data_IF_142272268958
#
_entry.id   IF_142272268958
#
_cell.length_a   1.000
_cell.length_b   1.000
_cell.length_c   1.000
_cell.angle_alpha   90.00
_cell.angle_beta   90.00
_cell.angle_gamma   90.00
#
_symmetry.space_group_name_H-M   'P 1'
#
loop_
_entity.id
_entity.type
_entity.pdbx_description
1 polymer ?
#
# COMPACT_ATOMS: atom_id res chain seq x y z
N UNK A 1 6.51 4.59 10.49
CA UNK A 1 6.02 3.45 10.67
C UNK A 1 4.30 3.81 10.98
N UNK A 2 3.46 3.65 10.72
CA UNK A 2 1.88 4.00 11.16
C UNK A 2 1.42 2.75 12.38
N UNK A 3 2.41 1.88 12.45
CA UNK A 3 2.03 0.73 13.15
C UNK A 3 0.94 -0.31 12.30
N UNK A 4 0.03 -1.19 13.89
CA UNK A 4 -0.88 -1.61 13.73
C UNK A 4 -2.42 -1.05 13.70
N UNK A 5 -3.15 -1.74 12.79
CA UNK A 5 -4.44 -1.22 13.15
C UNK A 5 -4.87 -0.13 12.97
N UNK A 6 -4.37 0.56 11.79
CA UNK A 6 -4.46 1.91 11.37
C UNK A 6 -5.38 1.96 10.16
N UNK A 7 -6.34 2.80 10.61
CA UNK A 7 -7.46 3.33 9.52
C UNK A 7 -7.18 4.22 8.24
N UNK A 8 -8.10 3.66 7.55
CA UNK A 8 -7.53 4.26 5.98
C UNK A 8 -7.17 5.96 6.16
N UNK A 9 -8.05 6.62 6.73
CA UNK A 9 -7.76 7.96 7.00
C UNK A 9 -6.14 8.69 7.17
N UNK A 10 -5.83 7.97 8.44
CA UNK A 10 -4.42 7.92 9.18
C UNK A 10 -3.08 7.78 7.53
N UNK A 11 -3.63 7.13 6.79
CA UNK A 11 -2.73 6.59 5.45
C UNK A 11 -2.60 7.99 4.91
N UNK A 12 -3.82 8.62 4.44
CA UNK A 12 -3.85 9.73 3.76
C UNK A 12 -3.22 11.06 4.49
N UNK A 13 -3.76 11.19 5.46
CA UNK A 13 -2.80 12.32 6.28
C UNK A 13 -1.50 11.93 6.36
N UNK A 14 -1.28 10.69 6.67
CA UNK A 14 0.42 10.83 6.57
C UNK A 14 1.15 10.90 5.00
N UNK A 15 1.01 10.93 3.96
CA UNK A 15 1.22 11.03 3.11
C UNK A 15 1.26 12.65 2.44
N UNK A 16 -0.40 13.49 3.17
CA UNK A 16 0.16 14.66 2.56
C UNK A 16 0.75 15.27 3.52
N UNK A 17 0.98 14.79 4.92
CA UNK A 17 2.03 15.57 5.68
C UNK A 17 3.17 15.63 5.74
N UNK A 18 3.56 14.12 4.88
CA UNK A 18 4.90 13.74 4.18
C UNK A 18 5.84 13.76 3.21
N UNK A 19 4.53 14.14 2.46
CA UNK A 19 5.17 14.20 1.21
C UNK A 19 5.39 12.27 0.71
N UNK A 20 4.96 11.58 1.06
CA UNK A 20 5.50 10.23 0.95
C UNK A 20 4.96 10.07 -0.58
N UNK A 21 5.63 9.06 -1.08
CA UNK A 21 5.64 8.99 -2.73
C UNK A 21 5.23 7.17 -2.90
N UNK A 22 5.37 6.59 -1.96
CA UNK A 22 4.80 5.38 -1.77
C UNK A 22 4.58 4.56 -0.39
N UNK A 23 3.30 4.22 -0.30
CA UNK A 23 2.76 3.35 0.96
C UNK A 23 2.83 1.68 0.49
N UNK A 24 2.97 1.17 1.82
CA UNK A 24 3.56 -0.36 2.17
C UNK A 24 2.24 -0.79 2.88
N UNK A 25 1.07 -1.60 2.83
CA UNK A 25 0.37 -2.54 3.18
C UNK A 25 0.50 -3.64 3.31
N UNK A 26 0.17 -4.35 4.86
CA UNK A 26 0.56 -5.63 5.17
C UNK A 26 -0.40 -6.25 6.00
N UNK A 27 -0.89 -7.66 5.13
CA UNK A 27 -1.86 -7.96 6.04
C UNK A 27 -1.46 -9.19 6.35
N UNK A 28 -1.73 -9.55 7.57
CA UNK A 28 -1.66 -11.30 8.07
C UNK A 28 -2.60 -12.04 8.39
N UNK A 29 -3.67 -11.52 8.27
CA UNK A 29 -4.97 -12.27 8.31
C UNK A 29 -5.91 -12.22 7.08
N UNK A 30 -6.72 -13.11 6.86
CA UNK A 30 -7.34 -12.72 5.63
C UNK A 30 -8.66 -11.86 5.74
N UNK A 31 -9.14 -12.06 7.10
CA UNK A 31 -9.97 -11.01 7.71
C UNK A 31 -9.38 -9.24 7.79
N UNK A 32 -8.41 -9.55 7.24
CA UNK A 32 -7.64 -7.89 7.05
C UNK A 32 -7.58 -7.38 6.08
N UNK A 33 -7.79 -8.12 4.78
CA UNK A 33 -7.99 -7.92 3.33
C UNK A 33 -9.00 -7.04 3.13
N UNK A 34 -10.19 -6.68 3.39
CA UNK A 34 -11.28 -5.54 3.55
C UNK A 34 -10.72 -4.02 3.93
N UNK A 35 -9.71 -4.51 5.21
CA UNK A 35 -9.34 -2.95 5.66
C UNK A 35 -7.99 -2.46 4.59
N UNK A 36 -7.44 -3.47 4.24
CA UNK A 36 -6.12 -3.23 3.06
C UNK A 36 -6.90 -2.32 1.95
N UNK A 37 -8.05 -3.02 1.16
CA UNK A 37 -8.95 -2.45 0.24
C UNK A 37 -9.20 -1.29 0.44
N UNK A 38 -10.63 -1.06 1.60
CA UNK A 38 -10.12 -0.12 2.31
C UNK A 38 -9.11 1.33 2.22
N UNK A 39 -8.04 0.77 2.53
CA UNK A 39 -7.15 2.07 2.23
C UNK A 39 -6.98 2.40 0.73
N UNK A 40 -6.30 1.54 0.30
CA UNK A 40 -6.32 1.39 -1.45
C UNK A 40 -7.18 1.95 -1.86
N UNK A 41 -8.65 2.10 -1.34
CA UNK A 41 -9.59 3.19 -2.05
C UNK A 41 -9.53 4.35 -1.28
N UNK A 42 -9.19 4.54 -0.43
CA UNK A 42 -9.04 6.05 0.18
C UNK A 42 -8.10 6.99 -0.05
N UNK A 43 -7.00 6.02 -0.75
CA UNK A 43 -5.32 6.72 -0.89
C UNK A 43 -5.99 7.42 -2.65
N UNK A 44 -6.73 6.36 -3.32
CA UNK A 44 -7.37 6.51 -4.54
C UNK A 44 -7.90 7.44 -4.74
N UNK A 45 -9.24 8.10 -3.82
CA UNK A 45 -10.12 8.87 -3.66
C UNK A 45 -9.42 10.52 -3.12
N UNK A 46 -8.56 10.16 -2.03
CA UNK A 46 -7.72 11.28 -1.69
C UNK A 46 -7.13 12.32 -2.90
N UNK A 47 -7.58 13.49 -2.74
CA UNK A 47 -7.03 14.70 -3.66
C UNK A 47 -5.03 14.69 -3.42
N UNK A 48 -4.84 14.32 -3.64
CA UNK A 48 -2.89 14.34 -2.78
C UNK A 48 -2.43 14.80 -4.36
N UNK A 49 -1.38 15.36 -4.04
CA UNK A 49 -0.98 16.56 -4.74
C UNK A 49 0.13 15.84 -6.05
N UNK A 50 0.56 14.26 -5.53
CA UNK A 50 0.83 13.31 -6.30
C UNK A 50 0.48 12.20 -5.60
N UNK A 51 -0.13 11.12 -6.90
CA UNK A 51 -0.57 10.20 -6.94
C UNK A 51 0.67 8.79 -6.38
N UNK A 52 -0.07 8.67 -5.12
CA UNK A 52 1.04 7.79 -4.48
C UNK A 52 1.30 6.53 -4.41
N UNK A 53 2.13 5.41 -4.70
CA UNK A 53 1.90 4.68 -5.28
C UNK A 53 2.14 3.12 -4.13
N UNK A 54 0.96 2.71 -4.50
CA UNK A 54 0.51 1.40 -3.22
C UNK A 54 1.12 0.26 -3.38
N UNK A 55 1.90 -0.68 -2.91
CA UNK A 55 2.25 -1.92 -2.93
C UNK A 55 1.58 -2.69 -1.33
N UNK A 56 1.40 -3.44 -1.35
CA UNK A 56 0.87 -4.83 -0.41
C UNK A 56 1.61 -5.96 -0.88
N UNK A 57 1.34 -6.64 0.50
CA UNK A 57 2.28 -7.57 1.23
C UNK A 57 1.37 -8.79 1.96
N UNK A 58 2.14 -9.40 2.68
CA UNK A 58 1.61 -10.14 4.02
C UNK A 58 0.95 -11.56 3.11
N UNK A 59 0.49 -12.62 4.06
CA UNK A 59 0.58 -14.11 4.16
C UNK A 59 -0.74 -14.53 2.85
N UNK A 60 -1.75 -13.41 3.29
CA UNK A 60 -3.14 -14.13 2.46
C UNK A 60 -3.02 -12.89 1.42
N UNK A 61 -1.86 -12.01 0.82
CA UNK A 61 -2.28 -11.33 0.02
C UNK A 61 -1.63 -11.96 -1.18
N UNK A 62 -2.33 -11.28 -2.24
CA UNK A 62 -1.66 -12.55 -3.66
C UNK A 62 -1.74 -11.21 -4.59
N UNK A 63 -1.21 -11.47 -5.72
CA UNK A 63 -0.29 -10.66 -6.87
C UNK A 63 -2.30 -10.30 -7.25
N UNK A 64 -3.44 -11.05 -7.59
CA UNK A 64 -4.63 -10.87 -7.99
C UNK A 64 -5.13 -10.08 -7.18
N UNK A 65 -4.92 -9.97 -5.75
CA UNK A 65 -5.63 -9.14 -4.93
C UNK A 65 -4.86 -7.69 -5.60
N UNK A 66 -4.02 -7.48 -5.31
CA UNK A 66 -3.37 -6.52 -5.30
C UNK A 66 -3.87 -5.52 -6.57
N UNK A 67 -4.23 -6.53 -7.64
CA UNK A 67 -4.62 -5.73 -9.15
C UNK A 67 -6.38 -5.41 -8.94
N UNK A 68 -6.96 -6.12 -8.01
CA UNK A 68 -8.72 -6.02 -7.92
C UNK A 68 -8.83 -4.96 -7.25
N UNK A 69 -7.66 -4.63 -6.05
CA UNK A 69 -8.38 -3.14 -5.44
C UNK A 69 -7.03 -1.65 -5.79
N UNK A 70 -6.66 -2.70 -7.03
CA UNK A 70 -5.59 -1.09 -7.46
C UNK A 70 -4.64 -0.66 -6.97
N UNK A 71 -4.08 -1.49 -5.98
CA UNK A 71 -2.44 -1.37 -6.01
C UNK A 71 -1.42 -1.60 -6.94
N UNK A 72 -0.46 -0.72 -7.15
CA UNK A 72 0.80 -0.53 -7.63
C UNK A 72 1.34 -1.94 -7.90
N UNK A 73 1.90 -2.77 -6.76
CA UNK A 73 2.23 -3.90 -6.91
C UNK A 73 2.04 -5.14 -5.41
N UNK A 74 2.55 -5.99 -5.71
CA UNK A 74 2.42 -6.91 -4.43
C UNK A 74 4.26 -7.67 -4.77
N UNK A 75 4.41 -7.79 -3.21
CA UNK A 75 5.40 -8.63 -2.82
C UNK A 75 5.39 -9.73 -1.80
N UNK A 76 5.91 -10.78 -2.14
CA UNK A 76 5.33 -11.99 -0.60
C UNK A 76 6.44 -11.65 0.18
N UNK A 77 7.20 -11.51 0.20
CA UNK A 77 8.42 -11.27 1.09
C UNK A 77 9.50 -9.62 0.79
N UNK A 78 10.13 -9.92 2.31
CA UNK A 78 10.40 -8.49 2.15
C UNK A 78 11.70 -8.12 1.01
N UNK A 79 12.41 -9.01 0.42
CA UNK A 79 13.61 -9.02 -0.39
C UNK A 79 13.22 -8.56 -1.80
N UNK A 80 11.58 -9.30 -2.19
CA UNK A 80 11.00 -9.02 -3.50
C UNK A 80 10.24 -7.42 -2.89
N UNK A 81 9.96 -7.34 -1.64
CA UNK A 81 9.03 -5.75 -1.61
C UNK A 81 10.25 -4.58 -2.06
N UNK A 82 11.61 -4.81 -1.71
CA UNK A 82 12.68 -3.88 -1.76
C UNK A 82 12.76 -3.62 -3.30
N UNK A 83 12.70 -4.69 -3.85
CA UNK A 83 13.26 -4.98 -5.51
C UNK A 83 12.12 -4.00 -6.20
N UNK A 84 10.51 -4.47 -5.74
CA UNK A 84 9.44 -3.08 -6.48
C UNK A 84 9.26 -2.30 -5.88
N UNK A 85 9.69 -1.76 -4.68
CA UNK A 85 9.82 -0.48 -4.19
C UNK A 85 10.66 0.63 -5.02
N UNK A 86 11.47 0.10 -5.44
CA UNK A 86 12.67 0.34 -6.24
C UNK A 86 12.12 0.60 -8.01
N UNK A 87 11.90 -0.65 -8.64
CA UNK A 87 10.92 -0.44 -9.85
C UNK A 87 9.78 0.69 -9.77
N UNK A 88 9.07 0.52 -8.36
CA UNK A 88 8.21 1.41 -8.77
C UNK A 88 8.25 3.27 -8.62
N UNK A 89 9.53 3.49 -7.50
CA UNK A 89 10.52 4.72 -7.60
C UNK A 89 10.80 5.08 -8.64
N UNK A 90 10.86 4.22 -9.59
CA UNK A 90 11.82 4.47 -10.70
C UNK A 90 13.31 4.63 -10.32
N UNK A 91 14.15 4.19 -9.39
CA UNK A 91 15.43 4.38 -8.96
C UNK A 91 16.11 3.58 -9.22
N UNK A 92 17.02 3.89 -9.91
CA UNK A 92 18.34 2.86 -10.36
C UNK A 92 19.28 2.52 -9.38
#
# INVERSE_FOLDING_TARGET
DLGTDVPPERFVEAVEGSGAQLVGLSALLTTTLPAMEATVGALREAELPIQVKVMVGGAPATSTFAQDVGADGYAPDASSAVALARRLMRLH
#
